data_IF_241250195482
#
_entry.id   IF_241250195482
#
_cell.length_a   1.000
_cell.length_b   1.000
_cell.length_c   1.000
_cell.angle_alpha   90.00
_cell.angle_beta   90.00
_cell.angle_gamma   90.00
#
_symmetry.space_group_name_H-M   'P 1'
#
loop_
_entity.id
_entity.type
_entity.pdbx_description
1 polymer ?
#
# COMPACT_ATOMS: atom_id res chain seq x y z
N UNK A 1 -14.85 4.98 15.48
CA UNK A 1 -13.00 5.45 15.13
C UNK A 1 -12.37 4.19 16.27
N UNK A 2 -12.44 3.06 15.28
CA UNK A 2 -12.16 1.63 15.56
C UNK A 2 -10.89 1.29 15.77
N UNK A 3 -9.83 1.91 15.09
CA UNK A 3 -8.73 1.67 14.85
C UNK A 3 -7.76 2.38 15.60
N UNK A 4 -8.00 3.53 15.93
CA UNK A 4 -7.32 3.95 17.25
C UNK A 4 -7.65 3.41 18.47
N UNK A 5 -8.55 2.48 18.70
CA UNK A 5 -8.93 2.05 20.03
C UNK A 5 -7.97 0.80 20.22
N UNK A 6 -8.63 0.12 18.78
CA UNK A 6 -8.34 -1.80 18.21
C UNK A 6 -6.62 -1.83 18.35
N UNK A 7 -5.92 -0.70 18.14
CA UNK A 7 -4.55 -1.01 17.76
C UNK A 7 -3.51 0.02 19.00
N UNK A 8 -4.58 0.40 20.02
CA UNK A 8 -3.48 1.36 20.85
C UNK A 8 -2.89 0.44 22.09
N UNK A 9 -2.69 -0.54 21.71
CA UNK A 9 -1.19 -1.92 22.47
C UNK A 9 -0.42 -2.13 21.95
N UNK A 10 -0.35 -1.47 20.17
CA UNK A 10 0.50 -1.74 19.16
C UNK A 10 1.58 -1.15 19.22
N UNK A 11 1.60 0.43 18.99
CA UNK A 11 2.52 1.55 19.72
C UNK A 11 1.55 3.50 18.73
N UNK A 12 2.60 3.90 18.51
CA UNK A 12 1.92 5.17 18.01
C UNK A 12 2.06 4.87 16.59
N UNK A 13 0.64 6.13 16.29
CA UNK A 13 0.25 5.66 14.40
C UNK A 13 0.90 7.35 13.79
N UNK A 14 1.73 7.10 13.31
CA UNK A 14 2.14 8.45 12.38
C UNK A 14 0.61 8.77 11.44
N UNK A 15 0.34 10.22 11.42
CA UNK A 15 -0.69 10.34 10.35
C UNK A 15 -0.06 11.39 9.46
N UNK A 16 -0.76 11.21 8.10
CA UNK A 16 -0.62 11.87 6.70
C UNK A 16 -1.60 12.49 6.39
N UNK A 17 -2.18 13.89 6.72
CA UNK A 17 -3.16 14.23 6.13
C UNK A 17 -2.97 14.33 4.54
N UNK A 18 -4.14 13.46 3.30
CA UNK A 18 -3.91 14.17 2.16
C UNK A 18 -5.07 14.17 1.43
N UNK A 19 -5.23 15.05 0.83
CA UNK A 19 -6.01 15.15 -0.73
C UNK A 19 -5.76 13.50 -1.47
N UNK A 20 -6.74 12.86 -2.12
CA UNK A 20 -6.85 11.64 -2.99
C UNK A 20 -8.09 11.99 -3.50
N UNK A 21 -7.98 11.27 -5.02
CA UNK A 21 -8.97 11.88 -5.74
C UNK A 21 -10.25 12.82 -5.20
N UNK A 22 -9.87 14.43 -4.58
CA UNK A 22 -10.59 15.30 -4.69
C UNK A 22 -10.87 15.11 -3.15
N UNK A 23 -10.99 14.29 -2.47
CA UNK A 23 -11.63 14.16 -1.24
C UNK A 23 -10.23 14.29 -0.11
N UNK A 24 -10.82 14.38 1.00
CA UNK A 24 -9.80 14.27 2.30
C UNK A 24 -9.71 12.96 2.95
N UNK A 25 -8.49 12.84 3.16
CA UNK A 25 -7.89 11.18 3.57
C UNK A 25 -7.00 11.51 3.88
N UNK A 26 -6.19 10.27 4.95
CA UNK A 26 -4.87 10.07 5.94
C UNK A 26 -4.36 8.68 5.71
N UNK A 27 -3.10 9.33 5.28
CA UNK A 27 -1.74 7.86 5.45
C UNK A 27 -1.44 7.38 6.76
N UNK A 28 -1.75 5.88 7.04
CA UNK A 28 -1.28 5.73 8.52
C UNK A 28 0.40 5.00 8.57
N UNK A 29 1.06 5.57 9.34
CA UNK A 29 2.54 4.80 9.27
C UNK A 29 2.42 4.41 10.82
N UNK A 30 1.61 2.92 11.35
CA UNK A 30 2.03 2.62 12.86
C UNK A 30 3.43 2.37 13.53
N UNK A 31 4.45 2.63 14.39
CA UNK A 31 5.69 1.99 14.71
C UNK A 31 5.09 1.22 15.96
N UNK A 32 5.51 -0.10 15.79
CA UNK A 32 5.77 -1.03 16.34
C UNK A 32 7.16 -1.97 16.50
N UNK A 33 7.39 -2.50 17.97
CA UNK A 33 8.99 -3.31 18.18
C UNK A 33 8.61 -4.46 16.86
N UNK A 34 9.44 -5.04 15.92
CA UNK A 34 9.41 -6.23 15.13
C UNK A 34 9.58 -7.27 15.85
N UNK A 35 9.34 -8.48 15.82
CA UNK A 35 9.64 -9.66 15.81
C UNK A 35 9.76 -10.63 14.86
N UNK A 36 9.15 -10.77 14.05
CA UNK A 36 8.89 -11.53 13.10
C UNK A 36 8.14 -11.31 11.90
N UNK A 37 8.03 -11.96 10.78
CA UNK A 37 7.58 -12.20 9.37
C UNK A 37 6.13 -12.10 9.57
N UNK A 38 5.99 -13.56 10.75
CA UNK A 38 4.47 -13.74 10.89
C UNK A 38 3.70 -12.69 11.70
N UNK A 39 4.37 -12.21 12.38
CA UNK A 39 3.76 -10.74 13.68
C UNK A 39 3.45 -9.80 12.36
N UNK A 40 4.04 -9.06 11.27
CA UNK A 40 4.06 -8.19 10.33
C UNK A 40 2.62 -8.81 9.32
N UNK A 41 2.53 -10.35 9.03
CA UNK A 41 1.63 -10.48 8.32
C UNK A 41 0.14 -10.28 9.38
N UNK A 42 0.28 -10.81 10.30
CA UNK A 42 -0.56 -10.74 11.10
C UNK A 42 -1.64 -9.35 11.43
N UNK A 43 -0.41 -8.48 11.14
CA UNK A 43 -0.67 -6.96 11.31
C UNK A 43 -1.34 -6.32 10.18
N UNK A 44 -0.66 -6.65 9.01
CA UNK A 44 -1.20 -6.33 7.80
C UNK A 44 -2.70 -6.82 8.01
N UNK A 45 -3.35 -8.39 7.85
CA UNK A 45 -4.70 -9.33 8.04
C UNK A 45 -5.20 -7.84 9.43
N UNK A 46 -5.41 -7.71 10.36
CA UNK A 46 -5.83 -6.62 11.43
C UNK A 46 -6.51 -5.40 10.95
N UNK A 47 -5.24 -4.70 9.82
CA UNK A 47 -5.52 -3.28 9.38
C UNK A 47 -6.75 -3.98 8.10
N UNK A 48 -6.30 -4.73 7.52
CA UNK A 48 -7.11 -4.95 5.96
C UNK A 48 -8.44 -5.13 7.13
N UNK A 49 -8.73 -5.94 8.14
CA UNK A 49 -9.89 -6.05 8.59
C UNK A 49 -10.78 -5.16 9.00
N UNK A 50 -9.91 -4.44 9.40
CA UNK A 50 -10.36 -2.70 9.87
C UNK A 50 -10.86 -1.67 8.67
N UNK A 51 -10.63 -2.12 7.06
CA UNK A 51 -11.29 -1.34 6.24
C UNK A 51 -9.90 -0.72 5.54
N UNK A 52 -8.78 -1.04 6.06
CA UNK A 52 -7.76 0.10 5.84
C UNK A 52 -6.73 -0.78 4.02
N UNK A 53 -6.89 0.00 3.13
CA UNK A 53 -5.97 -0.35 2.18
C UNK A 53 -4.32 -0.10 2.91
N UNK A 54 -3.54 -1.71 2.69
CA UNK A 54 -2.05 -1.58 2.93
C UNK A 54 -1.29 -1.55 1.56
N UNK A 55 0.01 -1.01 1.87
CA UNK A 55 0.70 -0.99 1.18
C UNK A 55 1.98 -1.36 1.39
N UNK A 56 2.25 -2.75 0.99
CA UNK A 56 3.40 -3.24 1.32
C UNK A 56 4.91 -2.85 1.22
N UNK A 57 5.81 -2.10 2.26
CA UNK A 57 6.91 -1.25 2.12
C UNK A 57 8.48 -2.23 2.77
N UNK A 58 8.11 -3.45 3.31
CA UNK A 58 8.83 -4.26 3.09
C UNK A 58 9.51 -5.06 1.77
N UNK A 59 9.13 -4.64 0.61
CA UNK A 59 9.80 -5.39 -0.16
C UNK A 59 10.40 -4.72 -1.40
N UNK A 60 11.44 -5.14 -2.11
CA UNK A 60 12.19 -4.50 -2.94
C UNK A 60 11.16 -4.28 -4.28
N UNK A 61 10.23 -5.40 -4.31
CA UNK A 61 9.44 -5.42 -5.70
C UNK A 61 8.30 -4.74 -6.01
N UNK A 62 7.96 -4.19 -6.56
CA UNK A 62 6.94 -3.36 -7.16
C UNK A 62 5.40 -4.06 -7.44
N UNK A 63 5.56 -5.40 -7.58
CA UNK A 63 3.82 -6.49 -7.35
C UNK A 63 3.74 -6.48 -6.23
N UNK A 64 4.83 -7.04 -5.32
CA UNK A 64 4.18 -6.69 -3.68
C UNK A 64 4.65 -5.86 -2.99
N UNK A 65 4.67 -4.89 -3.56
CA UNK A 65 4.72 -3.33 -2.52
C UNK A 65 3.15 -3.40 -2.95
N UNK A 66 2.09 -3.77 -4.10
CA UNK A 66 0.73 -3.45 -3.95
C UNK A 66 0.35 -1.44 -4.36
N UNK A 67 1.16 -0.28 -4.60
CA UNK A 67 0.85 0.06 -4.51
C UNK A 67 0.80 0.77 -6.20
N UNK A 68 1.78 0.14 -6.69
CA UNK A 68 2.00 0.27 -8.38
C UNK A 68 1.86 -0.86 -9.40
N UNK A 69 0.58 -1.27 -9.87
CA UNK A 69 0.27 -2.22 -10.79
C UNK A 69 1.22 -2.25 -11.91
N UNK A 70 2.28 -3.59 -11.80
CA UNK A 70 2.78 -4.07 -12.99
C UNK A 70 2.38 -4.68 -13.74
N UNK A 71 1.64 -4.07 -15.08
CA UNK A 71 0.68 -4.83 -16.35
C UNK A 71 1.82 -5.00 -17.13
N UNK A 72 1.68 -5.41 -18.15
CA UNK A 72 2.27 -5.32 -19.92
C UNK A 72 2.74 -4.41 -20.53
N UNK A 73 1.61 -3.24 -20.01
CA UNK A 73 2.44 -1.89 -20.33
C UNK A 73 3.59 -1.49 -19.66
N UNK A 74 3.41 -1.57 -18.55
CA UNK A 74 4.36 -1.24 -17.57
C UNK A 74 5.98 -1.80 -17.88
N UNK A 75 5.61 -3.27 -18.35
CA UNK A 75 6.88 -3.91 -18.90
C UNK A 75 7.33 -3.69 -19.88
N UNK A 76 6.73 -3.20 -21.18
CA UNK A 76 6.62 -3.13 -22.48
C UNK A 76 7.53 -1.43 -22.10
N UNK A 77 6.62 -0.47 -21.11
CA UNK A 77 7.65 0.80 -21.31
C UNK A 77 8.96 0.85 -20.72
N UNK A 78 9.06 -0.22 -19.80
CA UNK A 78 10.51 -0.80 -19.15
C UNK A 78 11.32 -1.00 -19.70
N UNK A 79 11.13 -2.12 -21.03
CA UNK A 79 12.10 -2.78 -21.82
C UNK A 79 12.60 -1.19 -23.04
N UNK A 80 11.49 -0.15 -23.68
CA UNK A 80 11.75 0.76 -24.71
C UNK A 80 12.52 1.85 -23.97
N UNK A 81 12.65 2.12 -22.74
CA UNK A 81 13.05 3.11 -21.83
C UNK A 81 14.28 2.87 -21.53
N UNK A 82 14.91 1.82 -20.91
CA UNK A 82 15.98 1.13 -20.33
C UNK A 82 16.18 -0.40 -20.65
N UNK A 83 16.97 -0.06 -22.05
CA UNK A 83 17.18 -1.30 -23.31
C UNK A 83 18.05 -1.82 -22.59
N UNK A 84 19.26 -1.58 -21.74
CA UNK A 84 19.92 -2.35 -21.09
C UNK A 84 19.63 -2.78 -19.45
N UNK A 85 18.33 -2.32 -18.82
CA UNK A 85 18.06 -2.87 -17.64
C UNK A 85 19.11 -2.21 -16.05
N UNK A 86 18.92 -1.18 -16.82
CA UNK A 86 20.49 -0.31 -15.83
C UNK A 86 20.10 0.36 -14.72
N UNK A 87 18.46 0.98 -14.99
CA UNK A 87 17.21 1.66 -13.89
C UNK A 87 16.91 0.28 -13.05
N UNK A 88 17.05 1.03 -11.53
CA UNK A 88 16.29 0.16 -10.31
C UNK A 88 16.38 -1.22 -10.94
N UNK A 89 17.47 -2.29 -11.16
CA UNK A 89 17.62 -3.38 -11.20
C UNK A 89 16.76 -4.18 -9.57
N UNK A 90 16.02 -5.58 -9.99
CA UNK A 90 15.51 -5.86 -9.04
C UNK A 90 14.08 -5.66 -8.61
N UNK A 91 13.65 -4.28 -9.05
CA UNK A 91 12.21 -3.78 -8.97
C UNK A 91 11.25 -3.94 -9.81
N UNK A 92 11.40 -4.49 -10.65
CA UNK A 92 11.00 -5.01 -11.80
C UNK A 92 10.43 -6.56 -12.02
N UNK A 93 8.85 -6.67 -11.86
CA UNK A 93 8.37 -8.31 -11.80
C UNK A 93 8.57 -8.85 -13.30
N UNK A 94 9.61 -8.28 -14.23
CA UNK A 94 9.50 -8.99 -15.59
C UNK A 94 10.66 -9.91 -15.57
N UNK A 95 11.32 -9.71 -14.29
CA UNK A 95 12.80 -11.25 -13.68
C UNK A 95 11.98 -12.06 -13.10
N UNK A 96 12.41 -13.46 -13.65
CA UNK A 96 11.15 -14.72 -12.70
C UNK A 96 11.20 -14.85 -11.33
N UNK A 97 10.68 -16.11 -11.38
CA UNK A 97 10.78 -16.33 -9.52
C UNK A 97 11.71 -16.04 -8.55
N UNK A 98 12.47 -15.06 -7.58
CA UNK A 98 13.44 -14.93 -7.35
C UNK A 98 13.05 -14.98 -5.66
N UNK A 99 13.49 -15.44 -4.96
CA UNK A 99 13.42 -15.97 -3.57
C UNK A 99 12.95 -14.71 -2.55
N UNK A 100 13.55 -13.56 -2.95
CA UNK A 100 12.95 -12.18 -2.50
C UNK A 100 11.98 -11.92 -2.85
N UNK A 101 11.11 -12.32 -3.78
CA UNK A 101 9.96 -11.89 -4.28
C UNK A 101 8.77 -13.04 -3.17
N UNK A 102 9.64 -14.41 -2.76
CA UNK A 102 8.58 -15.07 -2.19
C UNK A 102 9.06 -14.95 -0.42
N UNK A 103 9.87 -14.36 -0.43
CA UNK A 103 10.69 -13.64 1.42
C UNK A 103 9.62 -12.85 1.77
N UNK A 104 9.42 -11.88 0.61
CA UNK A 104 8.72 -10.17 1.33
C UNK A 104 7.36 -10.49 1.25
N UNK A 105 6.12 -11.19 0.65
CA UNK A 105 4.84 -11.65 0.16
C UNK A 105 4.48 -11.36 1.42
N UNK A 106 3.24 -9.82 1.60
CA UNK A 106 2.69 -9.95 2.65
C UNK A 106 1.32 -10.14 2.06
N UNK A 107 0.12 -10.52 2.80
CA UNK A 107 -1.02 -10.80 2.51
C UNK A 107 -1.92 -9.11 2.39
N UNK A 108 -1.44 -8.51 1.43
CA UNK A 108 -2.38 -7.70 0.79
C UNK A 108 -3.49 -7.19 -0.19
N UNK A 109 -4.48 -6.28 -0.21
CA UNK A 109 -5.13 -6.26 -0.95
C UNK A 109 -4.86 -5.13 -1.95
N UNK A 110 -3.64 -4.75 -1.80
CA UNK A 110 -3.34 -3.26 -2.29
C UNK A 110 -3.16 -2.04 -2.33
N UNK A 111 -3.07 -1.23 -2.64
CA UNK A 111 -3.68 0.54 -2.79
C UNK A 111 -4.03 1.00 -3.75
N UNK A 112 -5.06 1.84 -3.49
CA UNK A 112 -5.85 2.59 -4.67
C UNK A 112 -5.75 4.02 -4.24
N UNK A 113 -5.98 4.81 -5.36
CA UNK A 113 -5.65 6.46 -5.36
C UNK A 113 -7.56 6.98 -5.26
N UNK A 114 -8.14 5.84 -5.76
CA UNK A 114 -9.80 6.42 -5.80
C UNK A 114 -10.64 5.96 -4.36
N UNK A 115 -10.87 7.26 -4.09
CA UNK A 115 -11.86 6.74 -3.06
C UNK A 115 -13.22 5.99 -3.63
N UNK A 116 -13.10 4.78 -2.60
CA UNK A 116 -14.92 3.76 -3.43
C UNK A 116 -16.11 4.63 -3.33
N UNK A 117 -16.15 5.39 -2.18
CA UNK A 117 -17.51 6.00 -1.86
C UNK A 117 -17.19 7.75 -1.56
N UNK A 118 -17.35 8.40 -2.59
CA UNK A 118 -17.75 9.84 -2.17
C UNK A 118 -19.05 10.50 -1.82
N UNK A 119 -19.74 9.82 -1.56
CA UNK A 119 -21.12 10.28 -1.00
C UNK A 119 -21.40 10.84 0.01
N UNK A 120 -20.69 10.57 0.78
CA UNK A 120 -20.32 11.12 2.16
C UNK A 120 -19.01 12.70 2.10
N UNK A 121 -18.73 13.06 0.84
CA UNK A 121 -17.89 14.12 1.05
C UNK A 121 -18.87 15.45 0.56
N UNK A 122 -19.97 15.35 0.11
CA UNK A 122 -20.94 16.21 -0.57
C UNK A 122 -21.37 17.00 0.92
N UNK A 123 -21.31 17.69 1.58
CA UNK A 123 -21.71 18.11 2.67
C UNK A 123 -22.95 19.14 1.43
N UNK A 124 -24.36 18.87 1.78
CA UNK A 124 -25.38 19.44 1.35
C UNK A 124 -25.40 20.73 1.44
N UNK A 125 -25.27 21.94 1.22
CA UNK A 125 -24.77 23.46 1.45
C UNK A 125 -24.89 24.63 0.54
N UNK A 126 -26.38 23.89 -0.44
CA UNK A 126 -26.96 25.16 -1.08
C UNK A 126 -28.37 25.49 -1.28
N UNK A 127 -28.03 25.93 0.41
CA UNK A 127 -29.85 26.60 0.09
C UNK A 127 -29.62 27.97 0.66
N UNK A 128 -29.21 28.88 -0.23
CA UNK A 128 -29.59 30.42 0.33
C UNK A 128 -30.26 30.50 -1.60
#
# INVERSE_FOLDING_TARGET
>A
MAVAEDFADVGPIHLEMKRIDGGLSAQGSPVFEFEDQEQMAAMTRRLEAAGLAIANTHTPTLKSSGMKPWTDNESRFKREVDPYGLLAQGKSDDELEDDVHNSTVLPSSGWNYRLTDTSRLTTSGEQQ
#
